data_IF_911469958973
#
_entry.id   IF_911469958973
#
_cell.length_a   1.000
_cell.length_b   1.000
_cell.length_c   1.000
_cell.angle_alpha   90.00
_cell.angle_beta   90.00
_cell.angle_gamma   90.00
#
_symmetry.space_group_name_H-M   'P 1'
#
loop_
_entity.id
_entity.type
_entity.pdbx_description
1 polymer ?
#
# COMPACT_ATOMS: atom_id res chain seq x y z
N UNK A 1 -48.59 28.42 -4.45
CA UNK A 1 -47.91 26.99 -3.45
C UNK A 1 -47.18 26.36 -5.06
N UNK A 2 -48.13 26.22 -5.83
CA UNK A 2 -48.27 24.51 -7.16
C UNK A 2 -46.63 25.06 -7.59
N UNK A 3 -46.24 26.08 -8.08
CA UNK A 3 -45.10 26.27 -8.92
C UNK A 3 -44.05 26.35 -7.74
N UNK A 4 -43.97 26.38 -6.71
CA UNK A 4 -42.65 26.38 -5.84
C UNK A 4 -42.94 24.84 -5.30
N UNK A 5 -43.57 23.97 -5.35
CA UNK A 5 -43.76 22.29 -5.19
C UNK A 5 -42.61 22.05 -6.79
N UNK A 6 -43.25 22.31 -7.72
CA UNK A 6 -42.54 22.03 -9.02
C UNK A 6 -41.32 22.32 -9.00
N UNK A 7 -41.01 23.72 -8.58
CA UNK A 7 -39.56 23.99 -8.72
C UNK A 7 -38.70 22.94 -7.94
N UNK A 8 -38.99 22.71 -6.44
CA UNK A 8 -38.26 22.09 -5.59
C UNK A 8 -38.37 20.27 -6.52
N UNK A 9 -39.41 20.03 -6.86
CA UNK A 9 -39.56 18.75 -7.58
C UNK A 9 -38.40 18.46 -8.48
N UNK A 10 -38.21 19.53 -9.77
CA UNK A 10 -37.36 19.96 -10.54
C UNK A 10 -35.61 19.72 -9.75
N UNK A 11 -35.36 20.92 -8.87
CA UNK A 11 -34.14 21.07 -8.24
C UNK A 11 -33.63 19.59 -7.54
N UNK A 12 -34.52 18.73 -7.14
CA UNK A 12 -34.54 17.25 -6.46
C UNK A 12 -33.79 15.99 -7.40
N UNK A 13 -34.44 16.58 -8.90
CA UNK A 13 -34.17 15.47 -9.76
C UNK A 13 -32.99 15.72 -10.65
N UNK A 14 -32.69 17.38 -10.65
CA UNK A 14 -31.18 17.86 -10.96
C UNK A 14 -30.15 17.43 -10.12
N UNK A 15 -30.43 17.25 -8.78
CA UNK A 15 -29.41 16.69 -7.66
C UNK A 15 -28.89 15.40 -8.05
N UNK A 16 -30.27 14.62 -8.03
CA UNK A 16 -29.94 13.60 -8.52
C UNK A 16 -29.67 13.07 -9.69
N UNK A 17 -29.34 13.54 -10.59
CA UNK A 17 -28.61 13.71 -12.03
C UNK A 17 -27.42 13.86 -12.11
N UNK A 18 -26.89 14.41 -11.14
CA UNK A 18 -25.02 14.49 -11.16
C UNK A 18 -24.62 13.26 -10.91
N UNK A 19 -23.81 13.10 -11.93
CA UNK A 19 -23.15 11.87 -11.99
C UNK A 19 -22.84 11.32 -10.51
N UNK A 20 -23.03 10.22 -10.59
CA UNK A 20 -22.28 9.11 -9.54
C UNK A 20 -20.64 9.46 -9.74
N UNK A 21 -19.95 10.99 -10.05
CA UNK A 21 -18.20 11.06 -10.12
C UNK A 21 -18.11 11.06 -8.38
N UNK A 22 -18.68 10.59 -7.60
CA UNK A 22 -18.84 10.33 -6.48
C UNK A 22 -18.84 8.68 -6.56
N UNK A 23 -19.22 7.84 -7.43
CA UNK A 23 -18.62 6.59 -7.65
C UNK A 23 -18.02 6.45 -8.97
N UNK A 24 -17.33 7.42 -9.12
CA UNK A 24 -16.07 6.93 -9.90
C UNK A 24 -14.39 7.24 -9.52
N UNK A 25 -14.75 5.79 -8.71
CA UNK A 25 -13.59 5.72 -7.66
C UNK A 25 -13.51 6.34 -6.42
N UNK A 26 -13.69 6.12 -5.64
CA UNK A 26 -13.84 6.50 -4.26
C UNK A 26 -12.61 7.45 -3.87
N UNK A 27 -11.96 7.73 -3.28
CA UNK A 27 -10.39 8.23 -3.12
C UNK A 27 -9.74 7.10 -2.04
N UNK A 28 -9.46 6.10 -2.15
CA UNK A 28 -8.54 5.33 -1.91
C UNK A 28 -7.74 6.09 -1.30
N UNK A 29 -7.28 6.05 -0.19
CA UNK A 29 -6.38 6.30 0.54
C UNK A 29 -5.07 5.73 -0.24
N UNK A 30 -3.91 6.40 -1.10
CA UNK A 30 -2.79 5.42 -1.52
C UNK A 30 -2.36 4.69 -0.10
N UNK A 31 -2.24 3.12 -0.84
CA UNK A 31 -2.29 2.14 0.36
C UNK A 31 -0.63 2.48 1.10
N UNK A 32 0.03 2.79 0.95
CA UNK A 32 1.31 3.29 1.35
C UNK A 32 1.25 4.51 2.27
N UNK A 33 -0.01 4.87 2.52
CA UNK A 33 -0.16 5.88 3.29
C UNK A 33 -0.61 5.13 5.20
N UNK A 34 -1.67 4.17 4.72
CA UNK A 34 -1.61 2.92 6.02
C UNK A 34 -0.21 1.86 5.73
N UNK A 35 -0.11 1.00 5.06
CA UNK A 35 0.89 0.56 5.14
C UNK A 35 2.53 1.31 4.46
N UNK A 36 3.66 1.41 5.76
CA UNK A 36 4.87 2.32 5.25
C UNK A 36 5.60 1.57 4.35
N UNK A 37 5.26 -0.11 4.35
CA UNK A 37 6.22 -0.79 3.27
C UNK A 37 5.81 -0.51 1.89
N UNK A 38 4.43 -0.31 1.70
CA UNK A 38 3.94 -0.25 0.41
C UNK A 38 4.16 1.25 -0.14
N UNK A 39 4.90 2.10 0.46
CA UNK A 39 5.92 3.18 0.04
C UNK A 39 6.56 3.32 -1.33
N UNK A 40 7.10 4.01 -1.90
CA UNK A 40 8.22 3.75 -3.51
C UNK A 40 9.91 3.89 -2.40
N UNK A 41 9.50 4.52 -0.93
CA UNK A 41 11.14 4.50 -0.36
C UNK A 41 10.22 3.71 0.93
N UNK A 42 10.15 2.17 0.75
CA UNK A 42 9.69 1.65 2.00
C UNK A 42 11.26 1.70 3.43
N UNK A 43 10.67 1.42 4.63
CA UNK A 43 11.26 1.73 6.11
C UNK A 43 12.48 -0.01 6.02
N UNK A 44 13.60 0.55 6.64
CA UNK A 44 14.27 -1.10 6.86
C UNK A 44 13.44 -2.11 7.35
N UNK A 45 13.52 -2.77 6.89
CA UNK A 45 12.87 -4.57 7.87
C UNK A 45 11.65 -4.54 6.73
N UNK A 46 11.69 -4.13 5.65
CA UNK A 46 10.32 -4.14 4.87
C UNK A 46 10.22 -5.47 4.31
N UNK A 47 9.67 -6.41 3.98
CA UNK A 47 10.07 -7.67 2.67
C UNK A 47 10.07 -6.77 1.33
N UNK A 48 10.77 -7.27 0.33
CA UNK A 48 10.58 -7.01 -0.69
C UNK A 48 9.43 -7.34 -1.21
N UNK A 49 8.90 -6.31 -2.64
CA UNK A 49 7.55 -6.47 -3.39
C UNK A 49 8.05 -7.82 -4.00
N UNK A 50 6.37 -9.15 -3.54
CA UNK A 50 7.02 -10.17 -3.89
C UNK A 50 7.33 -11.06 -3.43
N UNK A 51 8.06 -10.98 -2.27
CA UNK A 51 8.41 -11.87 -1.45
C UNK A 51 7.76 -12.46 0.03
N UNK A 52 6.30 -12.58 -0.23
CA UNK A 52 5.59 -12.50 0.71
C UNK A 52 5.54 -14.02 0.75
N UNK A 53 5.98 -14.55 2.03
CA UNK A 53 5.76 -16.01 2.18
C UNK A 53 7.49 -16.92 1.96
N UNK A 54 7.92 -15.71 1.56
CA UNK A 54 9.82 -15.91 1.01
C UNK A 54 9.98 -15.87 2.68
N UNK A 55 11.32 -16.86 3.24
CA UNK A 55 12.39 -16.45 3.80
C UNK A 55 12.91 -15.26 3.62
N UNK A 56 13.38 -14.49 4.77
CA UNK A 56 14.03 -13.20 4.75
C UNK A 56 15.42 -13.51 3.76
N UNK A 57 15.84 -12.96 2.68
CA UNK A 57 16.74 -12.71 1.93
C UNK A 57 17.94 -12.34 2.89
N UNK A 58 18.94 -13.09 3.28
CA UNK A 58 20.36 -12.62 3.98
C UNK A 58 21.10 -11.58 3.07
N UNK A 59 20.95 -10.32 3.63
CA UNK A 59 21.56 -9.22 2.99
C UNK A 59 22.84 -9.26 2.32
N UNK A 60 23.65 -9.96 3.05
CA UNK A 60 24.96 -10.44 2.56
C UNK A 60 24.76 -11.96 3.28
N UNK A 61 26.10 -12.17 2.56
CA UNK A 61 26.90 -13.37 2.43
C UNK A 61 26.88 -13.93 4.44
N UNK A 62 27.00 -14.37 5.42
CA UNK A 62 27.71 -14.92 6.42
C UNK A 62 28.27 -15.52 6.03
N UNK A 63 29.49 -14.82 5.88
CA UNK A 63 31.00 -15.54 5.92
C UNK A 63 31.25 -16.01 7.71
N UNK A 64 31.28 -16.71 8.22
CA UNK A 64 31.55 -17.41 9.71
C UNK A 64 32.96 -16.93 9.50
N UNK A 65 33.53 -15.77 10.27
CA UNK A 65 34.91 -15.68 10.44
C UNK A 65 35.93 -17.13 11.77
N UNK A 66 36.93 -16.57 11.41
CA UNK A 66 37.85 -18.02 12.52
C UNK A 66 37.01 -17.70 13.92
N UNK A 67 36.56 -18.58 14.46
CA UNK A 67 35.98 -18.31 15.75
C UNK A 67 37.32 -19.15 16.64
N UNK A 68 37.17 -19.27 17.96
CA UNK A 68 38.21 -20.52 18.31
C UNK A 68 37.54 -21.60 18.96
N UNK A 69 36.43 -21.70 18.14
CA UNK A 69 35.54 -23.26 18.18
C UNK A 69 35.89 -23.67 16.33
N UNK A 70 35.73 -23.06 15.50
CA UNK A 70 35.67 -23.08 14.34
C UNK A 70 37.38 -23.47 13.49
N UNK A 71 38.08 -22.81 14.07
CA UNK A 71 39.47 -22.93 13.80
C UNK A 71 39.63 -21.50 12.72
N UNK A 72 40.54 -21.07 11.82
CA UNK A 72 40.91 -20.61 10.28
C UNK A 72 41.26 -21.47 9.65
N UNK A 73 40.17 -22.73 9.13
CA UNK A 73 40.42 -23.65 8.46
C UNK A 73 40.20 -22.88 7.23
N UNK A 74 40.93 -22.86 6.21
CA UNK A 74 40.81 -22.22 4.85
C UNK A 74 41.04 -23.61 3.55
N UNK A 75 39.56 -24.16 3.39
CA UNK A 75 39.21 -25.13 2.49
C UNK A 75 38.54 -24.40 1.68
N UNK A 76 38.34 -23.74 1.05
CA UNK A 76 38.07 -23.14 -0.19
C UNK A 76 37.84 -23.80 -0.87
#
# INVERSE_FOLDING_TARGET
MKAWVICLMVISIFMMMEPTLAAGVGKFLNPGVLDPCLRPNPPAGCQAPGSAGKPKERVNEYKAGCSKLTRCNRAG
#
